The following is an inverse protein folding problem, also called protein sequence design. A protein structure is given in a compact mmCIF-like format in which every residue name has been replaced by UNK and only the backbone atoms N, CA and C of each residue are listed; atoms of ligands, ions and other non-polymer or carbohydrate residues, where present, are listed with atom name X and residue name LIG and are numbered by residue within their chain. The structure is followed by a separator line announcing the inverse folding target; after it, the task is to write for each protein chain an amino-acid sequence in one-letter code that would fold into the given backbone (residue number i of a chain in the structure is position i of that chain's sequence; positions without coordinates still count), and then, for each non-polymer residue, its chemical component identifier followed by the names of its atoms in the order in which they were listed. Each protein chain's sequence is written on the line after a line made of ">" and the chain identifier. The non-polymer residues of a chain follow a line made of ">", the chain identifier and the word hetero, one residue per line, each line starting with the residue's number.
data_IF_883570306881
#
_entry.id   IF_883570306881
#
_cell.length_a   1.000
_cell.length_b   1.000
_cell.length_c   1.000
_cell.angle_alpha   90.00
_cell.angle_beta   90.00
_cell.angle_gamma   90.00
#
_symmetry.space_group_name_H-M   'P 1'
#
loop_
_entity.id
_entity.type
_entity.pdbx_description
1 polymer ?
#
# COMPACT_ATOMS: atom_id res chain seq x y z
N UNK A 1 -19.18 6.83 -1.53
CA UNK A 1 -17.53 6.21 -1.47
C UNK A 1 -17.45 4.69 -2.63
N UNK A 2 -16.48 4.77 -3.21
CA UNK A 2 -16.31 4.31 -4.39
C UNK A 2 -15.18 2.76 -4.36
N UNK A 3 -15.35 1.97 -4.52
CA UNK A 3 -14.53 1.00 -4.50
C UNK A 3 -12.49 1.17 -5.16
N UNK A 4 -11.89 0.65 -4.15
CA UNK A 4 -10.48 0.92 -4.33
C UNK A 4 -9.58 0.41 -3.69
N UNK A 5 -8.41 0.24 -4.04
CA UNK A 5 -7.38 -1.22 -4.42
C UNK A 5 -6.28 -0.17 -3.19
N UNK A 6 -5.56 -1.20 -1.86
CA UNK A 6 -5.23 -0.47 -1.14
C UNK A 6 -3.34 -1.43 -1.60
N UNK A 7 -2.40 -0.01 -1.42
CA UNK A 7 -1.14 -0.40 -1.54
C UNK A 7 -0.36 0.11 -0.39
N UNK A 8 0.13 -0.95 0.40
CA UNK A 8 1.39 -0.59 1.66
C UNK A 8 2.57 0.02 0.93
N UNK A 9 2.98 0.51 2.14
CA UNK A 9 4.33 1.70 1.78
C UNK A 9 5.78 0.22 1.84
N UNK A 10 5.86 0.24 3.08
CA UNK A 10 7.45 -0.44 3.29
C UNK A 10 7.38 -1.63 3.18
N UNK A 11 8.22 -1.97 1.78
CA UNK A 11 8.35 -2.97 1.85
C UNK A 11 7.17 -3.46 0.49
N UNK A 12 6.75 -2.74 -0.22
CA UNK A 12 5.63 -3.22 -1.27
C UNK A 12 5.91 -2.14 -2.17
N UNK A 13 5.67 -0.91 -2.08
CA UNK A 13 5.59 0.55 -2.94
C UNK A 13 7.23 0.77 -2.52
N UNK A 14 8.12 1.21 -1.81
CA UNK A 14 8.72 1.61 -1.46
C UNK A 14 9.99 0.56 -0.41
N UNK A 15 11.31 0.75 -0.94
CA UNK A 15 12.00 -0.35 0.02
C UNK A 15 12.37 -0.31 1.18
N UNK A 16 12.15 -1.23 2.30
CA UNK A 16 11.85 -1.55 3.46
C UNK A 16 13.62 -1.61 3.75
N UNK A 17 14.27 -0.58 5.09
CA UNK A 17 15.43 -0.32 5.41
C UNK A 17 14.99 -0.26 6.98
N UNK A 18 15.68 -1.69 7.56
CA UNK A 18 15.28 -2.08 8.95
C UNK A 18 16.38 -1.16 9.67
N UNK A 19 16.24 -0.49 10.73
CA UNK A 19 16.55 1.06 11.43
C UNK A 19 16.66 2.03 10.96
N UNK A 20 16.30 1.95 9.61
CA UNK A 20 15.91 3.66 9.00
C UNK A 20 14.45 3.89 9.12
N UNK A 21 14.22 5.24 9.36
CA UNK A 21 12.56 5.71 9.59
C UNK A 21 12.78 6.50 8.24
N UNK A 22 13.81 6.88 7.50
CA UNK A 22 13.47 7.22 6.24
C UNK A 22 12.45 6.36 5.24
N UNK A 23 11.97 6.64 3.97
CA UNK A 23 11.27 5.92 2.98
C UNK A 23 12.34 5.83 2.04
N UNK A 24 12.60 4.55 1.45
CA UNK A 24 13.28 4.26 0.79
C UNK A 24 13.03 4.69 -0.72
N UNK A 25 13.73 3.92 -1.38
CA UNK A 25 13.46 4.47 -3.11
C UNK A 25 12.41 3.04 -3.41
N UNK A 26 11.90 4.05 -4.33
CA UNK A 26 10.56 3.62 -5.22
C UNK A 26 11.10 2.11 -5.58
N UNK A 27 9.87 0.77 -5.19
CA UNK A 27 9.77 -0.14 -6.10
C UNK A 27 8.97 -0.23 -7.58
N UNK A 28 9.92 0.03 -8.53
CA UNK A 28 9.23 0.26 -9.56
C UNK A 28 8.19 -0.27 -10.20
N UNK A 29 8.33 -1.90 -10.14
CA UNK A 29 7.39 -2.39 -10.58
C UNK A 29 5.49 -2.21 -9.95
N UNK A 30 5.70 -1.55 -8.55
CA UNK A 30 4.73 -1.48 -7.74
C UNK A 30 4.44 0.08 -8.79
N UNK A 31 4.86 1.15 -8.59
CA UNK A 31 4.80 2.04 -8.81
C UNK A 31 4.20 2.24 -10.33
N UNK A 32 4.26 1.34 -11.31
CA UNK A 32 3.99 1.28 -12.44
C UNK A 32 2.28 0.77 -12.83
N UNK A 33 2.54 -0.33 -11.64
CA UNK A 33 0.77 -1.00 -11.13
C UNK A 33 0.11 0.26 -11.01
N UNK A 34 0.56 0.68 -9.67
CA UNK A 34 -0.36 2.44 -9.37
C UNK A 34 -1.27 2.56 -10.53
N UNK A 35 -0.41 3.30 -11.35
CA UNK A 35 -0.08 4.38 -13.04
C UNK A 35 -1.55 3.44 -13.42
N UNK A 36 -1.18 2.23 -13.97
CA UNK A 36 -2.26 1.36 -14.30
C UNK A 36 -3.31 1.28 -14.48
N UNK A 37 -3.86 1.34 -12.91
CA UNK A 37 -4.70 1.60 -11.78
C UNK A 37 -5.39 2.53 -11.61
N UNK A 38 -4.43 3.75 -12.32
CA UNK A 38 -5.19 4.97 -12.09
C UNK A 38 -5.30 5.63 -13.71
N UNK A 39 -4.93 4.75 -15.05
CA UNK A 39 -5.08 5.25 -16.15
C UNK A 39 -6.45 4.78 -16.33
N UNK A 40 -6.93 3.43 -15.67
CA UNK A 40 -8.16 3.02 -16.05
C UNK A 40 -9.63 3.25 -15.04
N UNK A 41 -9.07 4.42 -14.17
CA UNK A 41 -10.38 5.11 -13.56
C UNK A 41 -10.49 4.49 -12.44
N UNK A 42 -9.10 3.67 -11.82
CA UNK A 42 -9.59 3.45 -10.59
C UNK A 42 -9.07 4.17 -9.21
N UNK A 43 -9.70 4.07 -8.21
CA UNK A 43 -9.42 4.26 -6.79
C UNK A 43 -8.11 3.56 -6.75
N UNK A 44 -6.83 4.38 -5.95
CA UNK A 44 -5.76 3.88 -5.30
C UNK A 44 -5.81 4.88 -4.22
N UNK A 45 -5.53 3.95 -2.81
CA UNK A 45 -4.76 4.29 -1.38
C UNK A 45 -3.74 3.78 -1.02
N UNK A 46 -3.20 4.16 -0.21
CA UNK A 46 -1.42 3.96 0.13
C UNK A 46 -2.10 3.47 1.56
N UNK A 47 -1.81 2.22 2.06
CA UNK A 47 -2.54 1.53 3.18
C UNK A 47 -0.91 1.05 4.36
N UNK A 48 -0.67 2.01 4.90
CA UNK A 48 0.35 1.86 5.71
C UNK A 48 0.61 2.10 7.59
N UNK A 49 1.25 1.64 7.66
CA UNK A 49 1.76 1.61 9.60
C UNK A 49 2.43 2.89 9.73
N UNK A 50 2.90 3.91 8.65
CA UNK A 50 3.15 4.86 9.10
C UNK A 50 1.90 5.88 9.60
N UNK A 51 0.66 6.02 8.75
CA UNK A 51 -0.43 6.29 9.22
C UNK A 51 -1.14 6.04 10.34
N UNK A 52 -0.52 5.57 11.47
CA UNK A 52 -1.27 5.34 12.76
C UNK A 52 -0.61 6.27 13.33
N UNK A 53 -0.05 7.23 13.19
CA UNK A 53 0.45 8.14 13.73
C UNK A 53 0.38 9.39 13.08
N UNK A 54 -0.75 10.39 13.07
CA UNK A 54 -1.10 11.10 12.00
C UNK A 54 -0.12 12.59 11.67
N UNK A 55 0.94 12.24 12.54
CA UNK A 55 2.28 13.39 11.90
C UNK A 55 3.22 12.58 11.26
N UNK A 56 3.17 11.33 10.47
CA UNK A 56 4.28 10.72 9.94
C UNK A 56 3.00 10.76 8.65
N UNK A 57 2.14 11.63 8.28
CA UNK A 57 1.26 11.11 7.14
C UNK A 57 1.98 12.44 6.20
N UNK A 58 2.46 13.55 6.55
CA UNK A 58 3.24 14.35 5.37
C UNK A 58 4.07 13.86 4.86
N UNK A 59 5.13 13.11 5.80
CA UNK A 59 6.16 12.74 4.64
C UNK A 59 5.76 11.46 4.18
N UNK A 60 4.99 10.78 4.06
CA UNK A 60 4.22 9.80 2.57
C UNK A 60 3.92 10.94 2.12
N UNK A 61 2.96 11.59 2.01
CA UNK A 61 2.63 12.40 0.79
C UNK A 61 3.54 13.49 0.19
N UNK A 62 4.51 13.14 0.57
CA UNK A 62 6.00 14.26 0.17
C UNK A 62 6.62 13.50 -0.63
N UNK A 63 6.92 12.28 -0.26
CA UNK A 63 7.34 11.02 -0.92
C UNK A 63 6.75 10.55 -1.79
N UNK A 64 5.37 10.28 -2.17
CA UNK A 64 4.28 10.22 -3.15
C UNK A 64 4.81 11.21 -4.39
N UNK A 65 4.54 12.87 -4.02
CA UNK A 65 4.84 13.60 -4.81
C UNK A 65 6.33 13.92 -5.18
N UNK A 66 7.45 13.48 -4.52
CA UNK A 66 8.86 13.43 -5.08
C UNK A 66 8.99 12.12 -6.25
N UNK A 67 8.23 10.96 -5.85
CA UNK A 67 8.57 10.08 -7.04
C UNK A 67 6.78 9.90 -8.22
N UNK A 68 6.18 11.45 -8.31
CA UNK A 68 5.45 11.42 -9.45
C UNK A 68 4.12 10.38 -9.71
N UNK A 69 3.72 10.15 -8.23
CA UNK A 69 2.64 9.62 -8.25
C UNK A 69 1.55 10.72 -7.56
N UNK A 70 0.37 10.48 -7.96
CA UNK A 70 -0.52 11.68 -7.27
C UNK A 70 -0.77 11.82 -5.90
N UNK A 71 -1.50 13.17 -5.78
CA UNK A 71 -2.03 12.66 -4.33
C UNK A 71 -2.99 11.98 -3.92
N UNK A 72 -2.48 10.54 -3.17
CA UNK A 72 -3.36 9.33 -3.45
C UNK A 72 -3.99 9.67 -1.57
N UNK A 73 -5.04 8.96 -1.18
CA UNK A 73 -5.11 8.73 0.39
C UNK A 73 -4.35 8.18 0.66
N UNK A 74 -3.85 8.53 1.57
CA UNK A 74 -2.90 7.32 3.10
C UNK A 74 -3.67 7.43 4.16
N UNK A 75 -3.84 5.83 4.74
CA UNK A 75 -4.39 5.47 5.51
C UNK A 75 -3.69 4.16 6.56
N UNK A 76 -4.29 3.74 7.70
CA UNK A 76 -4.30 2.75 8.17
C UNK A 76 -5.01 1.92 8.69
N UNK A 77 -6.34 2.38 7.87
CA UNK A 77 -7.57 1.48 7.96
C UNK A 77 -8.47 1.21 6.85
N UNK A 78 -8.65 0.02 6.88
CA UNK A 78 -9.92 -0.58 5.74
C UNK A 78 -11.53 -0.33 5.85
N UNK A 79 -11.94 -0.26 4.72
CA UNK A 79 -13.23 -0.20 4.64
C UNK A 79 -14.12 -1.40 4.19
N UNK A 80 -15.84 -1.44 3.57
CA UNK A 80 -16.26 -2.37 2.93
C UNK A 80 -16.02 -2.07 1.52
N UNK A 81 -15.21 -0.72 1.00
CA UNK A 81 -14.96 -0.85 -0.34
C UNK A 81 -13.66 -1.10 -0.87
N UNK A 82 -12.65 -1.52 0.01
CA UNK A 82 -11.22 -1.75 -0.04
C UNK A 82 -11.74 -3.45 -1.01
N UNK A 83 -11.14 -3.28 -2.28
CA UNK A 83 -11.49 -4.61 -2.97
C UNK A 83 -9.77 -5.72 -3.04
N UNK A 84 -8.91 -4.92 -3.18
CA UNK A 84 -7.41 -5.92 -2.98
C UNK A 84 -6.49 -5.09 -1.94
N UNK A 85 -5.91 -5.56 -1.28
CA UNK A 85 -4.52 -5.40 -0.58
C UNK A 85 -3.20 -5.99 -1.36
N UNK A 86 -2.30 -4.80 -1.59
CA UNK A 86 -1.01 -5.30 -1.91
C UNK A 86 0.14 -4.95 -1.04
N UNK A 87 0.25 -5.52 -0.22
CA UNK A 87 1.18 -5.63 0.70
C UNK A 87 2.11 -7.10 1.16
N UNK A 88 3.48 -6.50 1.76
CA UNK A 88 4.42 -7.56 1.63
C UNK A 88 4.19 -8.91 2.73
N UNK A 89 3.63 -8.34 3.74
CA UNK A 89 3.06 -8.77 5.17
C UNK A 89 1.90 -9.55 4.85
N UNK A 90 0.84 -9.40 4.06
CA UNK A 90 -0.32 -9.61 3.80
C UNK A 90 -0.14 -11.78 3.73
N UNK A 91 -1.21 -12.33 4.11
CA UNK A 91 -1.15 -13.63 4.01
C UNK A 91 -2.58 -13.85 3.80
N UNK A 92 -2.64 -14.36 2.34
CA UNK A 92 -4.16 -14.66 1.55
C UNK A 92 -4.93 -15.64 2.15
N UNK A 93 -5.83 -15.55 2.23
CA UNK A 93 -6.14 -17.31 2.88
C UNK A 93 -7.77 -17.46 2.13
N UNK A 94 -8.12 -18.75 1.63
CA UNK A 94 -9.25 -19.33 1.23
C UNK A 94 -10.58 -18.83 2.10
N UNK A 95 -11.33 -18.35 1.57
CA UNK A 95 -12.25 -17.61 1.70
C UNK A 95 -13.09 -18.74 2.96
N UNK A 96 -13.30 -18.16 3.68
CA UNK A 96 -14.49 -18.45 5.28
C UNK A 96 -13.58 -19.83 5.74
N UNK A 97 -12.29 -20.29 5.62
CA UNK A 97 -11.52 -21.63 5.79
C UNK A 97 -10.11 -21.38 7.21
N UNK A 98 -10.07 -20.05 6.86
CA UNK A 98 -8.63 -19.53 7.30
C UNK A 98 -7.75 -20.34 7.03
N UNK A 99 -7.79 -21.07 5.95
CA UNK A 99 -6.14 -21.85 5.55
C UNK A 99 -5.59 -20.93 4.49
N UNK A 100 -4.29 -20.66 4.74
CA UNK A 100 -3.45 -20.32 3.78
C UNK A 100 -3.77 -20.35 2.11
N UNK A 101 -3.45 -19.20 1.15
CA UNK A 101 -3.48 -20.15 -0.11
C UNK A 101 -1.54 -20.41 0.02
N UNK A 102 -1.07 -19.48 0.55
CA UNK A 102 0.24 -20.23 0.20
C UNK A 102 1.23 -20.87 1.56
N UNK A 103 1.00 -21.93 1.66
CA UNK A 103 1.11 -22.49 2.89
C UNK A 103 3.01 -22.62 3.29
N UNK A 104 3.54 -21.59 2.54
CA UNK A 104 5.17 -21.60 3.00
C UNK A 104 5.81 -20.65 3.77
N UNK A 105 4.21 -19.06 4.25
CA UNK A 105 4.47 -18.07 5.10
C UNK A 105 4.45 -18.34 6.51
N UNK A 106 4.90 -18.01 7.18
CA UNK A 106 5.18 -18.53 8.39
C UNK A 106 3.70 -18.10 9.87
#
# INVERSE_FOLDING_TARGET
>A
MRPWIGVDLDGTLAYYNPGSHQIGEPILPMVERIHKWLDRGMTVKIVTARASVPEHIPAVVDWLQEHNLPALEVTNQKDYFMLELWDDRAVQVVVNTGQPIDKTKL
#
